data_IF_907731012006
#
_entry.id   IF_907731012006
#
_cell.length_a   1.000
_cell.length_b   1.000
_cell.length_c   1.000
_cell.angle_alpha   90.00
_cell.angle_beta   90.00
_cell.angle_gamma   90.00
#
_symmetry.space_group_name_H-M   'P 1'
#
loop_
_entity.id
_entity.type
_entity.pdbx_description
1 polymer ?
#
# COMPACT_ATOMS: atom_id res chain seq x y z
N UNK A 1 -29.64 -12.84 -59.32
CA UNK A 1 -29.05 -13.42 -59.96
C UNK A 1 -27.83 -12.80 -58.87
N UNK A 2 -26.88 -13.87 -57.86
CA UNK A 2 -26.05 -13.51 -57.03
C UNK A 2 -24.81 -13.68 -57.76
N UNK A 3 -23.61 -12.64 -57.31
CA UNK A 3 -22.72 -12.96 -58.02
C UNK A 3 -21.07 -12.61 -56.86
N UNK A 4 -20.99 -13.75 -56.41
CA UNK A 4 -20.34 -13.92 -54.90
C UNK A 4 -18.85 -13.30 -55.87
N UNK A 5 -18.06 -12.25 -55.09
CA UNK A 5 -16.88 -12.22 -54.47
C UNK A 5 -15.80 -11.33 -53.94
N UNK A 6 -16.15 -12.62 -52.74
CA UNK A 6 -14.85 -12.16 -51.59
C UNK A 6 -13.73 -11.87 -51.99
N UNK A 7 -12.85 -10.88 -51.46
CA UNK A 7 -11.19 -11.03 -51.26
C UNK A 7 -10.78 -9.73 -50.73
N UNK A 8 -10.47 -10.74 -49.90
CA UNK A 8 -9.47 -10.14 -48.68
C UNK A 8 -8.90 -8.70 -48.41
N UNK A 9 -9.10 -7.77 -47.61
CA UNK A 9 -8.05 -7.52 -47.20
C UNK A 9 -7.93 -7.35 -45.60
N UNK A 10 -8.19 -8.19 -44.53
CA UNK A 10 -8.41 -8.09 -42.85
C UNK A 10 -6.66 -7.13 -42.59
N UNK A 11 -7.26 -5.86 -42.29
CA UNK A 11 -6.40 -4.82 -41.43
C UNK A 11 -5.72 -5.51 -40.47
N UNK A 12 -4.76 -6.11 -40.16
CA UNK A 12 -3.77 -6.45 -38.99
C UNK A 12 -4.08 -5.83 -37.50
N UNK A 13 -4.82 -6.86 -36.82
CA UNK A 13 -5.43 -6.79 -35.72
C UNK A 13 -3.71 -6.11 -34.89
N UNK A 14 -3.71 -5.09 -35.08
CA UNK A 14 -2.85 -4.19 -33.70
C UNK A 14 -3.04 -5.04 -32.21
N UNK A 15 -2.07 -6.00 -31.57
CA UNK A 15 -2.45 -6.27 -30.40
C UNK A 15 -1.69 -5.71 -29.44
N UNK A 16 -1.85 -4.25 -29.41
CA UNK A 16 -1.33 -3.10 -28.42
C UNK A 16 -1.70 -3.76 -26.83
N UNK A 17 -0.78 -4.95 -26.50
CA UNK A 17 -0.47 -5.00 -24.78
C UNK A 17 0.57 -4.06 -24.18
N UNK A 18 -0.01 -3.21 -24.20
CA UNK A 18 0.27 -1.57 -23.02
C UNK A 18 0.74 -2.73 -21.70
N UNK A 19 1.51 -3.52 -21.85
CA UNK A 19 2.71 -3.90 -20.65
C UNK A 19 2.80 -2.64 -20.13
N UNK A 20 1.90 -2.28 -18.81
CA UNK A 20 2.60 -1.09 -17.67
C UNK A 20 3.74 -2.23 -17.49
N UNK A 21 5.18 -2.18 -18.20
CA UNK A 21 6.44 -2.46 -17.60
C UNK A 21 6.47 -1.92 -16.23
N UNK A 22 6.42 -2.90 -15.08
CA UNK A 22 5.75 -2.44 -13.49
C UNK A 22 6.50 -1.14 -13.19
N UNK A 23 6.23 -0.01 -13.07
CA UNK A 23 6.96 0.99 -12.20
C UNK A 23 6.51 0.32 -11.04
N UNK A 24 7.86 -0.25 -10.50
CA UNK A 24 8.14 -1.04 -9.73
C UNK A 24 7.57 -0.08 -8.07
N UNK A 25 6.02 -0.25 -8.10
CA UNK A 25 5.48 -0.07 -6.76
C UNK A 25 6.71 -0.33 -5.91
N UNK A 26 7.33 0.92 -5.12
CA UNK A 26 8.40 0.89 -4.02
C UNK A 26 8.09 -0.06 -3.14
N UNK A 27 8.66 -1.34 -3.38
CA UNK A 27 8.65 -2.24 -2.34
C UNK A 27 9.86 -2.52 -1.84
N UNK A 28 9.42 -2.21 -0.39
CA UNK A 28 11.12 -2.41 0.59
C UNK A 28 11.84 -1.09 0.74
N UNK A 29 11.34 0.03 0.63
CA UNK A 29 12.13 1.35 1.77
C UNK A 29 11.34 1.54 2.80
N UNK A 30 12.34 1.02 4.01
CA UNK A 30 11.84 1.78 4.99
C UNK A 30 11.59 2.65 5.28
N UNK A 31 10.24 3.36 6.11
CA UNK A 31 9.75 4.77 6.28
C UNK A 31 10.73 5.20 7.81
N UNK A 32 10.74 4.32 8.57
CA UNK A 32 11.86 4.52 9.50
C UNK A 32 13.08 5.22 9.15
N UNK A 33 13.77 6.12 9.50
CA UNK A 33 14.99 6.56 9.76
C UNK A 33 15.58 6.19 11.07
N UNK A 34 17.11 5.82 10.26
CA UNK A 34 17.93 5.44 11.72
C UNK A 34 17.19 4.01 12.30
N UNK A 35 15.78 2.79 11.72
CA UNK A 35 15.07 1.92 11.95
C UNK A 35 16.04 0.69 13.13
N UNK A 36 17.44 1.18 12.96
CA UNK A 36 18.17 0.06 14.08
C UNK A 36 19.37 0.65 14.83
N UNK A 37 19.25 2.64 14.93
CA UNK A 37 19.51 2.96 16.20
C UNK A 37 21.26 3.19 16.24
N UNK A 38 22.00 2.85 14.69
CA UNK A 38 23.44 2.85 14.24
C UNK A 38 23.74 4.34 14.52
N UNK A 39 22.87 4.98 14.42
CA UNK A 39 23.55 6.55 14.20
C UNK A 39 23.08 7.16 15.53
N UNK A 40 23.12 6.62 16.76
CA UNK A 40 22.66 6.84 18.07
C UNK A 40 20.90 7.21 17.98
N UNK A 41 20.49 8.54 19.06
CA UNK A 41 19.16 8.55 19.11
C UNK A 41 18.84 9.37 17.47
N UNK A 42 19.85 9.51 16.66
CA UNK A 42 19.29 10.29 15.12
C UNK A 42 18.16 10.30 14.98
N UNK A 43 16.91 11.14 14.69
CA UNK A 43 15.66 10.73 13.89
C UNK A 43 14.33 10.05 15.21
N UNK A 44 15.05 10.30 16.28
CA UNK A 44 14.19 9.77 17.54
C UNK A 44 14.20 10.37 18.37
N UNK A 45 13.26 10.86 19.31
CA UNK A 45 12.99 11.74 20.46
C UNK A 45 12.35 10.46 21.63
N UNK A 46 13.80 10.96 22.21
CA UNK A 46 12.62 9.58 23.98
C UNK A 46 11.77 11.14 24.51
N UNK A 47 10.95 10.69 25.09
CA UNK A 47 9.98 11.14 26.01
C UNK A 47 9.55 10.37 27.32
N UNK A 48 9.97 10.70 28.22
CA UNK A 48 9.29 10.28 29.84
C UNK A 48 8.42 11.23 30.90
N UNK A 49 7.86 12.19 30.06
CA UNK A 49 6.90 13.51 30.88
C UNK A 49 7.46 13.70 32.36
N UNK A 50 8.37 13.71 32.45
CA UNK A 50 8.99 14.48 33.91
C UNK A 50 9.12 13.03 35.03
N UNK A 51 9.08 11.83 34.28
CA UNK A 51 9.45 10.87 35.48
C UNK A 51 10.78 10.55 35.69
N UNK A 52 11.32 11.31 36.98
CA UNK A 52 12.46 11.46 37.71
C UNK A 52 13.70 9.85 36.90
N UNK A 53 13.42 9.02 37.33
CA UNK A 53 13.89 7.79 37.04
C UNK A 53 14.20 6.52 35.82
N UNK A 54 12.62 7.16 34.91
CA UNK A 54 12.73 6.69 33.56
C UNK A 54 13.95 6.71 32.68
N UNK A 55 14.62 5.72 32.20
CA UNK A 55 15.74 6.51 31.15
C UNK A 55 16.07 5.91 29.59
N UNK A 56 15.76 6.80 28.55
CA UNK A 56 15.47 6.35 27.00
C UNK A 56 17.40 6.39 27.00
N UNK A 57 18.02 5.47 26.54
CA UNK A 57 19.16 5.35 25.85
C UNK A 57 19.62 4.35 24.58
N UNK A 58 20.42 4.72 23.89
CA UNK A 58 21.08 3.83 22.84
C UNK A 58 21.93 3.12 23.64
N UNK A 59 21.72 1.59 23.24
CA UNK A 59 22.53 0.92 23.86
C UNK A 59 23.85 -0.03 22.96
N UNK A 60 25.04 0.05 23.11
CA UNK A 60 25.76 -1.37 22.33
C UNK A 60 26.27 -2.49 22.95
N UNK A 61 25.34 -2.80 24.19
CA UNK A 61 25.72 -4.02 24.61
C UNK A 61 24.66 -4.91 24.13
N UNK A 62 23.54 -4.44 24.38
CA UNK A 62 22.00 -5.61 23.97
C UNK A 62 21.31 -4.94 22.78
N UNK A 63 21.71 -6.10 22.03
CA UNK A 63 21.19 -5.38 20.32
C UNK A 63 20.49 -6.80 19.71
N UNK A 64 19.89 -6.34 18.33
CA UNK A 64 19.39 -7.50 18.07
C UNK A 64 20.07 -7.63 16.89
N UNK A 65 20.36 -6.79 15.91
CA UNK A 65 21.39 -6.80 14.78
C UNK A 65 22.32 -5.42 14.88
N UNK A 66 23.13 -5.15 13.83
CA UNK A 66 24.37 -4.08 14.22
C UNK A 66 25.03 -4.04 15.42
N UNK A 67 25.03 -2.79 15.91
CA UNK A 67 25.78 -2.85 17.05
C UNK A 67 25.01 -1.89 18.00
N UNK A 68 24.01 -1.73 17.63
CA UNK A 68 22.81 -0.49 18.77
C UNK A 68 21.85 -0.98 18.56
N UNK A 69 20.73 -0.73 20.16
CA UNK A 69 19.59 -0.71 20.04
C UNK A 69 18.93 0.54 20.71
N UNK A 70 17.41 0.53 20.86
CA UNK A 70 17.44 1.95 21.57
C UNK A 70 16.68 1.03 22.99
N UNK A 71 16.80 1.55 24.55
CA UNK A 71 16.59 0.97 25.40
C UNK A 71 15.82 1.71 26.07
N UNK A 72 14.57 1.34 27.05
CA UNK A 72 13.74 1.77 27.94
C UNK A 72 13.79 1.11 29.35
N UNK A 73 14.33 1.49 30.68
CA UNK A 73 14.72 1.26 32.06
C UNK A 73 13.67 2.09 32.80
N UNK A 74 12.46 1.28 33.31
CA UNK A 74 11.33 1.71 34.11
C UNK A 74 11.73 1.59 35.63
N UNK A 75 12.25 1.84 36.20
CA UNK A 75 12.33 1.16 37.49
C UNK A 75 11.12 1.13 38.47
N UNK A 76 10.61 2.19 38.23
CA UNK A 76 9.04 1.85 38.49
C UNK A 76 7.98 2.33 37.81
N UNK A 77 7.01 1.73 37.73
CA UNK A 77 5.58 2.33 37.00
C UNK A 77 5.52 3.71 36.37
N UNK A 78 5.71 3.86 35.04
CA UNK A 78 5.12 5.25 34.52
C UNK A 78 4.11 5.53 34.83
N UNK A 79 3.86 6.82 35.37
CA UNK A 79 2.67 8.29 35.79
C UNK A 79 2.03 8.01 34.34
N UNK A 80 2.41 8.32 33.41
CA UNK A 80 1.75 8.46 32.03
C UNK A 80 2.11 7.31 31.13
N UNK A 81 3.29 7.77 30.24
CA UNK A 81 4.16 6.63 29.90
C UNK A 81 5.76 7.00 29.52
N UNK A 82 6.35 6.08 29.15
CA UNK A 82 7.75 6.42 28.40
C UNK A 82 7.95 5.80 27.01
N UNK A 83 8.86 6.20 26.41
CA UNK A 83 8.22 6.34 24.37
C UNK A 83 9.84 6.88 23.59
N UNK A 84 10.42 5.75 22.84
CA UNK A 84 10.89 7.08 21.93
C UNK A 84 9.97 6.95 20.78
N UNK A 85 9.90 8.20 20.27
CA UNK A 85 8.89 8.05 18.88
C UNK A 85 10.10 8.75 17.51
N UNK A 86 9.18 8.56 16.33
CA UNK A 86 9.48 9.05 14.98
C UNK A 86 8.52 9.57 14.64
N UNK A 87 8.19 10.88 13.82
CA UNK A 87 7.57 11.15 12.86
C UNK A 87 7.79 10.72 11.68
N UNK A 88 6.64 10.42 10.53
CA UNK A 88 6.82 10.04 9.23
C UNK A 88 5.73 10.62 8.69
N UNK A 89 6.65 11.33 7.76
CA UNK A 89 5.35 12.29 6.78
C UNK A 89 5.08 11.38 5.55
N UNK A 90 3.97 10.82 5.26
CA UNK A 90 3.34 9.94 4.01
C UNK A 90 2.25 10.54 2.99
N UNK A 91 2.35 9.97 2.03
CA UNK A 91 1.48 10.28 0.59
C UNK A 91 0.68 8.90 0.48
N UNK A 92 -0.30 9.29 -0.11
CA UNK A 92 -1.12 7.90 -0.53
C UNK A 92 -0.38 6.73 -1.37
N UNK A 93 0.73 6.92 -1.88
CA UNK A 93 1.85 6.33 -2.96
C UNK A 93 2.60 5.74 -1.58
N UNK A 94 3.01 6.76 -0.61
CA UNK A 94 3.87 5.65 0.22
C UNK A 94 3.39 5.39 1.58
N UNK A 95 2.15 5.04 1.45
CA UNK A 95 1.26 4.76 2.69
C UNK A 95 1.62 3.33 3.44
N UNK A 96 2.11 3.05 4.53
CA UNK A 96 2.11 1.76 5.03
C UNK A 96 1.33 1.08 4.46
N UNK A 97 1.90 -0.15 4.37
CA UNK A 97 0.55 -1.09 5.48
C UNK A 97 1.24 -2.10 6.09
N UNK A 98 2.39 -2.21 7.14
CA UNK A 98 2.86 -3.25 7.39
C UNK A 98 3.83 -2.23 8.36
N UNK A 99 3.61 -2.93 9.76
CA UNK A 99 5.13 -2.46 10.65
C UNK A 99 5.68 -3.75 11.30
N UNK A 100 6.96 -3.55 11.68
CA UNK A 100 7.29 -4.61 12.78
C UNK A 100 8.46 -4.26 13.48
N UNK A 101 8.96 -4.46 14.42
CA UNK A 101 9.53 -3.91 15.15
C UNK A 101 10.42 -6.03 16.19
N UNK A 102 11.80 -5.30 15.98
CA UNK A 102 12.29 -6.52 17.18
C UNK A 102 12.48 -6.04 18.45
N UNK A 103 11.88 -6.67 19.56
CA UNK A 103 12.15 -6.27 21.06
C UNK A 103 12.45 -7.23 21.99
N UNK A 104 12.73 -6.62 22.97
CA UNK A 104 13.11 -7.23 24.07
C UNK A 104 12.41 -7.06 25.01
N UNK A 105 11.48 -7.92 26.59
CA UNK A 105 10.41 -6.72 27.37
C UNK A 105 10.41 -8.25 28.27
N UNK A 106 11.66 -8.44 29.33
CA UNK A 106 11.90 -9.63 30.13
C UNK A 106 10.02 -9.18 30.83
N UNK A 107 10.44 -8.22 31.56
CA UNK A 107 9.69 -8.19 32.66
C UNK A 107 8.05 -8.02 32.29
N UNK A 108 7.74 -7.10 31.45
CA UNK A 108 6.45 -6.90 30.94
C UNK A 108 6.40 -6.46 29.61
N UNK A 109 4.71 -6.78 29.26
CA UNK A 109 3.94 -6.55 28.18
C UNK A 109 4.40 -4.81 27.89
N UNK A 110 4.12 -3.91 26.72
CA UNK A 110 4.49 -3.07 26.03
C UNK A 110 3.89 -2.99 24.79
N UNK A 111 3.39 -1.86 23.47
CA UNK A 111 3.05 -1.84 22.42
C UNK A 111 3.68 -0.59 22.01
N UNK A 112 3.83 -0.61 20.15
CA UNK A 112 3.75 -0.35 19.70
C UNK A 112 2.70 0.81 19.51
N UNK A 113 2.72 2.05 19.21
CA UNK A 113 1.59 3.13 18.50
C UNK A 113 2.00 3.62 17.51
N UNK A 114 0.72 3.39 16.32
CA UNK A 114 0.96 4.23 15.14
C UNK A 114 0.05 5.18 15.53
N UNK A 115 -0.01 6.42 15.76
CA UNK A 115 -0.67 7.70 15.37
C UNK A 115 -0.73 8.51 14.41
N UNK A 116 -2.08 8.25 13.51
CA UNK A 116 -1.96 9.04 12.03
C UNK A 116 -2.87 10.76 12.08
N UNK A 117 -2.40 11.28 11.37
CA UNK A 117 -2.72 12.45 11.24
C UNK A 117 -3.22 12.96 10.03
N UNK A 118 -4.34 13.65 9.53
CA UNK A 118 -4.90 14.07 8.21
C UNK A 118 -5.16 15.16 8.61
N UNK A 119 -5.14 16.43 7.45
CA UNK A 119 -5.24 18.03 7.27
C UNK A 119 -6.50 17.96 7.95
N UNK A 120 -6.56 18.96 8.81
CA UNK A 120 -8.72 19.25 8.97
C UNK A 120 -8.64 20.34 7.77
N UNK A 121 -10.03 20.95 8.20
CA UNK A 121 -11.10 21.99 7.88
C UNK A 121 -10.01 23.25 7.16
N UNK A 122 -9.13 23.52 8.36
CA UNK A 122 -8.32 24.34 8.50
C UNK A 122 -6.87 24.54 7.75
N UNK A 123 -6.83 22.77 7.34
CA UNK A 123 -5.36 22.79 6.61
C UNK A 123 -4.47 22.44 7.92
N UNK A 124 -4.85 22.30 9.03
CA UNK A 124 -3.98 21.96 10.20
C UNK A 124 -3.91 20.66 10.15
N UNK A 125 -2.84 19.92 11.03
CA UNK A 125 -2.85 18.57 11.44
C UNK A 125 -3.15 18.51 12.57
N UNK A 126 -4.48 17.50 12.25
CA UNK A 126 -5.50 16.82 13.37
C UNK A 126 -4.73 15.13 13.58
N UNK A 127 -5.57 14.79 14.53
CA UNK A 127 -4.82 13.36 14.89
C UNK A 127 -6.60 12.72 14.55
N UNK A 128 -6.69 11.73 14.14
CA UNK A 128 -7.42 10.90 13.56
C UNK A 128 -7.72 9.50 14.18
N UNK A 129 -7.01 9.18 14.42
CA UNK A 129 -6.61 7.53 15.44
C UNK A 129 -5.05 6.85 15.29
N UNK A 130 -5.43 6.18 15.60
CA UNK A 130 -3.94 5.05 16.45
C UNK A 130 -4.09 3.68 16.29
N UNK A 131 -3.63 2.84 15.93
CA UNK A 131 -3.28 2.04 15.64
C UNK A 131 -2.17 1.26 16.61
N UNK A 132 -2.12 -0.22 17.24
CA UNK A 132 -1.71 -0.75 18.22
C UNK A 132 -0.88 -2.04 18.40
N UNK A 133 0.00 -1.77 17.92
CA UNK A 133 0.47 -3.42 18.06
C UNK A 133 1.42 -4.05 19.30
N UNK A 134 0.32 -4.62 20.06
CA UNK A 134 1.05 -5.20 21.52
C UNK A 134 2.00 -6.12 21.05
N UNK A 135 3.23 -5.60 22.72
CA UNK A 135 4.34 -7.01 22.39
C UNK A 135 4.37 -7.42 23.96
N UNK A 136 4.63 -8.25 23.57
CA UNK A 136 4.04 -9.72 25.00
C UNK A 136 6.01 -9.46 25.50
N UNK A 137 5.55 -9.48 26.70
CA UNK A 137 6.88 -10.05 27.97
C UNK A 137 7.46 -11.48 27.09
N UNK A 138 8.97 -10.80 27.19
CA UNK A 138 9.61 -12.11 26.64
C UNK A 138 11.13 -11.32 27.35
N UNK A 139 11.77 -12.98 27.38
CA UNK A 139 13.84 -12.29 27.65
C UNK A 139 14.13 -12.52 26.78
N UNK A 140 13.77 -12.91 26.07
CA UNK A 140 15.08 -13.28 24.46
C UNK A 140 13.92 -12.05 23.54
N UNK A 141 15.11 -11.54 22.48
CA UNK A 141 14.76 -11.14 20.84
C UNK A 141 13.66 -11.78 20.36
N UNK A 142 12.72 -11.24 20.32
CA UNK A 142 11.59 -11.62 19.45
C UNK A 142 10.72 -10.43 18.86
N UNK A 143 10.58 -10.77 17.22
CA UNK A 143 9.46 -10.06 16.01
C UNK A 143 8.12 -9.79 16.60
N UNK A 144 7.60 -8.15 17.03
CA UNK A 144 6.20 -8.64 16.86
C UNK A 144 6.12 -7.63 15.30
N UNK A 145 4.88 -8.12 14.91
CA UNK A 145 4.43 -7.48 13.05
C UNK A 145 2.85 -7.51 13.38
N UNK A 146 2.27 -6.32 12.53
CA UNK A 146 1.21 -6.28 11.85
C UNK A 146 0.98 -5.97 10.15
N UNK A 147 0.07 -6.21 9.70
CA UNK A 147 -0.70 -5.29 8.53
C UNK A 147 -1.48 -4.35 8.88
N UNK A 148 -1.39 -3.02 8.49
CA UNK A 148 -1.83 -1.70 8.60
C UNK A 148 -2.78 -1.18 7.67
N UNK A 149 -3.90 -0.91 8.25
CA UNK A 149 -4.92 0.13 7.33
C UNK A 149 -5.21 1.29 7.75
N UNK A 150 -4.28 2.25 7.30
CA UNK A 150 -4.75 3.78 7.34
C UNK A 150 -5.61 4.45 6.48
N UNK A 151 -6.70 5.22 6.47
CA UNK A 151 -7.24 5.88 5.83
C UNK A 151 -6.30 6.62 4.98
N UNK A 152 -6.65 6.99 3.49
CA UNK A 152 -5.87 7.64 2.66
C UNK A 152 -5.80 8.76 2.55
N UNK A 153 -6.35 9.35 3.19
CA UNK A 153 -5.91 10.96 3.82
C UNK A 153 -5.15 11.61 4.65
N UNK A 154 -4.16 10.15 5.46
CA UNK A 154 -3.57 10.01 6.23
C UNK A 154 -2.17 11.24 5.83
N UNK A 155 -1.65 11.68 6.27
CA UNK A 155 -0.60 12.37 5.81
C UNK A 155 0.83 12.26 6.89
N UNK A 156 0.69 12.14 8.00
CA UNK A 156 1.22 11.95 9.27
C UNK A 156 1.55 11.06 10.16
N UNK A 157 1.97 10.07 10.28
CA UNK A 157 2.17 8.94 11.39
C UNK A 157 3.25 9.35 12.30
N UNK A 158 2.91 9.33 13.66
CA UNK A 158 3.62 9.38 14.95
C UNK A 158 3.96 7.76 15.42
N UNK A 159 4.92 6.99 14.88
CA UNK A 159 5.80 5.70 15.62
C UNK A 159 6.15 6.02 16.88
N UNK A 160 5.53 5.20 17.93
CA UNK A 160 6.01 5.20 19.19
C UNK A 160 6.11 4.22 20.19
N UNK A 161 7.04 3.96 20.79
CA UNK A 161 7.65 2.38 21.36
C UNK A 161 6.97 3.33 22.62
N UNK A 162 6.10 2.50 22.93
CA UNK A 162 5.38 3.00 24.04
C UNK A 162 5.53 1.93 25.44
N UNK A 163 6.16 2.45 26.52
CA UNK A 163 6.22 1.56 27.85
C UNK A 163 5.47 2.50 29.03
N UNK A 164 4.66 1.46 29.10
CA UNK A 164 3.37 1.69 30.86
C UNK A 164 3.78 1.47 32.17
N UNK A 165 4.83 0.42 31.99
CA UNK A 165 4.83 -0.47 33.40
C UNK A 165 6.53 -0.51 33.68
N UNK A 166 6.75 -0.57 34.61
CA UNK A 166 8.09 -0.92 35.14
C UNK A 166 8.83 -2.27 34.45
N UNK A 167 10.16 -2.23 34.25
CA UNK A 167 10.86 -3.11 33.59
C UNK A 167 12.22 -2.06 32.35
N UNK A 168 12.65 -3.40 32.06
CA UNK A 168 13.75 -3.21 30.74
C UNK A 168 13.30 -3.50 29.46
N UNK A 169 13.34 -2.19 28.98
CA UNK A 169 12.48 -2.78 27.67
C UNK A 169 13.40 -2.30 26.33
N UNK A 170 13.90 -3.22 24.98
CA UNK A 170 14.56 -3.04 24.29
C UNK A 170 14.09 -3.16 22.88
N UNK A 171 14.01 -2.11 21.74
CA UNK A 171 13.69 -2.16 20.74
C UNK A 171 14.67 -1.81 19.46
N UNK A 172 14.70 -2.83 18.65
CA UNK A 172 15.53 -2.63 17.26
C UNK A 172 14.76 -3.15 16.36
N UNK A 173 15.64 -2.86 15.18
CA UNK A 173 15.33 -3.27 13.59
C UNK A 173 13.49 -2.58 13.14
N UNK A 174 13.35 -1.23 13.28
CA UNK A 174 11.70 -1.03 13.38
C UNK A 174 11.59 -1.11 11.78
N UNK A 175 10.68 -1.70 11.41
CA UNK A 175 10.10 -1.84 9.77
C UNK A 175 8.98 -1.24 10.14
N UNK A 176 8.68 0.19 9.09
CA UNK A 176 7.36 0.65 8.99
C UNK A 176 7.91 0.85 6.95
N UNK A 177 6.76 0.00 6.35
CA UNK A 177 7.18 -0.04 4.93
C UNK A 177 5.71 -0.10 4.03
N UNK A 178 5.51 -0.15 3.00
CA UNK A 178 4.42 -0.60 2.23
C UNK A 178 4.80 -1.55 1.42
N UNK A 179 4.62 -3.01 1.56
CA UNK A 179 4.63 -4.21 1.19
C UNK A 179 4.51 -4.23 -0.30
N UNK A 180 5.27 -4.73 -1.09
CA UNK A 180 4.56 -5.10 -2.25
C UNK A 180 4.73 -6.62 -2.13
N UNK A 181 3.36 -7.53 -1.74
CA UNK A 181 3.04 -8.73 -1.91
C UNK A 181 1.46 -8.27 -0.86
N UNK A 182 0.31 -8.69 -2.08
CA UNK A 182 -0.71 -8.68 -2.01
C UNK A 182 -1.22 -6.87 -1.51
N UNK A 183 -1.58 -6.47 -3.17
CA UNK A 183 -2.11 -5.31 -3.62
C UNK A 183 -3.71 -5.91 -4.00
N UNK A 184 -4.22 -6.50 -3.20
CA UNK A 184 -5.30 -6.87 -3.53
C UNK A 184 -6.70 -6.35 -3.08
N UNK A 185 -6.23 -4.97 -2.13
CA UNK A 185 -6.93 -3.84 -1.97
C UNK A 185 -7.19 -2.19 -1.87
N UNK A 186 -6.11 -1.91 -2.65
CA UNK A 186 -6.05 -0.23 -3.29
C UNK A 186 -5.53 0.01 -4.49
N UNK A 187 -4.94 -0.63 -5.73
CA UNK A 187 -4.68 -0.36 -7.27
C UNK A 187 -5.40 -1.33 -7.53
N UNK A 188 -6.19 -0.66 -8.83
CA UNK A 188 -7.80 -1.14 -9.68
C UNK A 188 -7.05 -2.56 -9.78
N UNK A 189 -7.44 -3.64 -9.21
CA UNK A 189 -6.96 -5.48 -9.54
C UNK A 189 -7.40 -5.04 -10.75
N UNK A 190 -7.70 -4.41 -12.07
CA UNK A 190 -8.91 -5.36 -12.91
C UNK A 190 -8.40 -5.71 -14.09
N UNK A 191 -8.01 -6.67 -14.91
CA UNK A 191 -7.99 -6.81 -16.52
C UNK A 191 -9.57 -6.24 -17.04
N UNK A 192 -9.17 -4.91 -17.55
CA UNK A 192 -10.43 -4.93 -18.81
C UNK A 192 -9.99 -5.18 -19.83
N UNK A 193 -11.38 -5.89 -20.67
CA UNK A 193 -11.43 -5.97 -22.34
C UNK A 193 -12.32 -5.23 -22.48
N UNK A 194 -11.75 -4.29 -23.75
CA UNK A 194 -12.75 -3.48 -24.25
C UNK A 194 -12.72 -3.56 -25.70
N UNK A 195 -14.13 -3.63 -26.10
CA UNK A 195 -14.10 -4.03 -27.14
C UNK A 195 -15.54 -4.03 -28.05
N UNK A 196 -15.99 -4.27 -29.22
CA UNK A 196 -17.28 -4.05 -29.55
C UNK A 196 -18.53 -5.51 -29.27
N UNK A 197 -19.11 -4.86 -28.09
CA UNK A 197 -20.68 -5.35 -27.84
C UNK A 197 -21.47 -5.22 -29.56
N UNK A 198 -21.24 -5.97 -30.30
CA UNK A 198 -22.01 -6.80 -31.29
C UNK A 198 -23.56 -7.52 -30.86
N UNK A 199 -24.34 -5.69 -30.75
CA UNK A 199 -25.89 -5.79 -30.21
C UNK A 199 -26.92 -6.83 -30.47
N UNK A 200 -25.94 -8.33 -31.49
CA UNK A 200 -26.83 -9.36 -32.24
C UNK A 200 -26.02 -10.56 -31.64
N UNK A 201 -25.62 -11.34 -30.87
CA UNK A 201 -25.15 -12.22 -30.41
C UNK A 201 -25.58 -12.65 -29.06
N UNK A 202 -26.32 -13.34 -27.94
CA UNK A 202 -26.41 -13.43 -27.10
C UNK A 202 -25.30 -13.38 -26.21
N UNK A 203 -25.50 -12.91 -25.21
CA UNK A 203 -24.36 -12.75 -23.94
C UNK A 203 -23.39 -13.96 -23.92
N UNK A 204 -23.01 -15.00 -24.22
CA UNK A 204 -22.28 -16.10 -24.03
C UNK A 204 -21.12 -15.68 -25.31
N UNK A 205 -21.23 -14.73 -25.92
CA UNK A 205 -20.77 -15.12 -27.64
C UNK A 205 -19.36 -14.08 -28.01
N UNK A 206 -19.58 -13.04 -27.47
CA UNK A 206 -18.92 -11.53 -27.86
C UNK A 206 -16.96 -12.50 -27.46
N UNK A 207 -16.11 -12.01 -28.34
CA UNK A 207 -15.26 -12.36 -27.72
C UNK A 207 -14.39 -12.01 -26.48
N UNK A 208 -14.29 -11.14 -26.17
CA UNK A 208 -14.15 -10.35 -24.37
C UNK A 208 -14.81 -11.09 -23.50
N UNK A 209 -16.19 -11.67 -23.83
CA UNK A 209 -16.79 -13.10 -22.61
C UNK A 209 -16.50 -13.74 -22.46
N UNK A 210 -16.09 -14.52 -23.76
CA UNK A 210 -15.27 -15.94 -23.31
C UNK A 210 -13.57 -15.70 -23.13
N UNK A 211 -12.94 -14.74 -23.15
CA UNK A 211 -11.75 -14.48 -22.32
C UNK A 211 -11.66 -14.34 -20.94
N UNK A 212 -12.70 -13.71 -20.56
CA UNK A 212 -13.45 -13.36 -18.95
C UNK A 212 -13.77 -14.63 -18.93
N UNK A 213 -14.55 -15.54 -19.22
CA UNK A 213 -14.84 -16.52 -19.03
C UNK A 213 -13.87 -18.10 -18.43
N UNK A 214 -12.91 -17.80 -19.70
CA UNK A 214 -11.59 -18.64 -19.00
C UNK A 214 -10.68 -18.32 -18.48
N UNK A 215 -10.51 -17.13 -17.77
CA UNK A 215 -9.34 -16.05 -17.26
C UNK A 215 -9.82 -16.65 -15.52
N UNK A 216 -11.65 -16.32 -15.73
CA UNK A 216 -12.04 -16.70 -14.42
C UNK A 216 -12.41 -18.15 -13.60
N UNK A 217 -12.26 -18.76 -14.75
CA UNK A 217 -12.32 -20.55 -14.50
C UNK A 217 -10.61 -21.18 -14.25
N UNK A 218 -9.82 -20.14 -14.47
CA UNK A 218 -8.13 -20.29 -14.04
C UNK A 218 -7.96 -19.61 -12.24
N UNK A 219 -8.97 -19.45 -12.33
CA UNK A 219 -8.41 -18.75 -10.65
C UNK A 219 -8.55 -16.66 -10.43
N UNK A 220 -8.67 -16.46 -11.94
CA UNK A 220 -8.96 -14.67 -12.04
C UNK A 220 -9.97 -13.96 -11.55
N UNK A 221 -9.52 -13.62 -10.37
CA UNK A 221 -11.23 -13.15 -9.88
C UNK A 221 -11.78 -11.56 -10.79
N UNK A 222 -10.60 -10.74 -10.77
CA UNK A 222 -11.29 -9.13 -11.21
C UNK A 222 -10.87 -9.03 -12.80
N UNK A 223 -11.28 -10.01 -13.62
CA UNK A 223 -11.28 -9.94 -14.91
C UNK A 223 -12.71 -9.48 -14.91
N UNK A 224 -12.83 -8.13 -16.27
CA UNK A 224 -14.03 -7.89 -17.06
C UNK A 224 -14.10 -7.44 -18.25
N UNK A 225 -15.18 -7.34 -18.97
CA UNK A 225 -15.42 -6.70 -20.34
C UNK A 225 -16.06 -5.29 -20.27
N UNK A 226 -16.11 -4.28 -21.10
CA UNK A 226 -17.02 -3.58 -21.25
C UNK A 226 -16.68 -3.08 -22.49
N UNK A 227 -18.06 -2.82 -23.47
CA UNK A 227 -18.16 -1.75 -24.74
C UNK A 227 -17.56 -1.00 -24.77
N UNK A 228 -17.10 -0.19 -25.84
CA UNK A 228 -16.32 1.16 -26.29
C UNK A 228 -17.59 1.80 -25.83
N UNK A 229 -18.68 2.05 -26.10
CA UNK A 229 -19.98 2.57 -25.57
C UNK A 229 -19.84 3.11 -23.84
N UNK A 230 -19.36 1.94 -23.21
CA UNK A 230 -19.89 1.87 -21.46
C UNK A 230 -18.00 2.17 -21.22
N UNK A 231 -17.38 2.02 -22.33
CA UNK A 231 -15.95 2.42 -21.48
C UNK A 231 -15.79 4.26 -20.78
N UNK A 232 -15.38 4.28 -19.67
CA UNK A 232 -15.80 5.58 -19.28
C UNK A 232 -14.39 6.14 -18.37
N UNK A 233 -13.70 7.44 -18.19
CA UNK A 233 -12.21 7.39 -17.42
C UNK A 233 -12.27 6.80 -16.04
N UNK A 234 -13.65 6.49 -15.36
CA UNK A 234 -13.50 6.14 -13.74
C UNK A 234 -13.28 4.50 -14.10
N UNK A 235 -13.48 3.57 -15.07
CA UNK A 235 -13.17 2.17 -15.34
C UNK A 235 -11.62 2.15 -15.86
N UNK A 236 -11.53 3.40 -16.72
CA UNK A 236 -9.41 3.06 -16.99
C UNK A 236 -8.93 3.10 -15.77
N UNK A 237 -8.88 4.31 -15.24
CA UNK A 237 -8.77 4.85 -13.76
C UNK A 237 -8.41 3.38 -12.65
N UNK A 238 -9.62 2.28 -12.91
CA UNK A 238 -10.11 1.35 -12.11
C UNK A 238 -10.18 0.00 -12.63
N UNK A 239 -8.47 0.11 -13.73
CA UNK A 239 -7.95 -0.69 -14.50
C UNK A 239 -6.24 -0.98 -14.32
N UNK A 240 -5.60 -2.41 -13.51
CA UNK A 240 -4.32 -2.11 -14.25
C UNK A 240 -3.86 -2.60 -15.21
N UNK A 241 -4.73 -3.21 -16.16
CA UNK A 241 -4.44 -3.75 -17.70
C UNK A 241 -5.73 -3.62 -18.75
N UNK A 242 -5.65 -2.90 -19.90
CA UNK A 242 -6.89 -2.69 -20.68
C UNK A 242 -6.48 -3.47 -21.59
N UNK A 243 -7.05 -4.46 -22.38
CA UNK A 243 -6.57 -4.78 -23.86
C UNK A 243 -7.81 -4.27 -24.55
N UNK A 244 -7.58 -3.72 -25.74
CA UNK A 244 -8.66 -3.40 -26.87
C UNK A 244 -8.87 -3.68 -28.06
N UNK A 245 -9.78 -5.22 -27.95
CA UNK A 245 -9.80 -6.18 -28.75
C UNK A 245 -10.75 -5.68 -29.76
N UNK A 246 -10.81 -4.61 -30.23
CA UNK A 246 -11.32 -3.84 -31.70
C UNK A 246 -11.64 -2.35 -30.99
N UNK A 247 -11.73 -1.59 -32.23
CA UNK A 247 -11.96 -0.14 -32.15
C UNK A 247 -13.41 0.05 -32.67
N UNK A 248 -14.01 1.02 -32.20
CA UNK A 248 -15.40 0.98 -32.50
C UNK A 248 -15.13 1.64 -34.44
N UNK A 249 -15.96 1.00 -35.35
CA UNK A 249 -16.12 1.79 -36.86
C UNK A 249 -17.10 2.76 -37.04
N UNK A 250 -16.37 3.70 -36.02
CA UNK A 250 -17.56 4.90 -36.49
C UNK A 250 -16.82 6.10 -37.65
N UNK A 251 -17.89 6.35 -38.08
CA UNK A 251 -17.15 7.68 -39.27
C UNK A 251 -16.63 8.80 -38.63
N UNK A 252 -17.00 9.11 -37.27
CA UNK A 252 -16.59 10.25 -36.54
C UNK A 252 -16.61 10.25 -35.39
N UNK A 253 -15.20 10.98 -35.24
CA UNK A 253 -14.60 11.18 -33.52
C UNK A 253 -15.53 12.11 -32.84
N UNK A 254 -16.04 11.46 -31.49
CA UNK A 254 -16.63 12.07 -30.29
C UNK A 254 -15.76 12.62 -29.65
N UNK A 255 -16.19 14.01 -28.90
CA UNK A 255 -15.82 14.00 -27.45
C UNK A 255 -14.50 13.08 -26.95
N UNK A 256 -15.52 12.08 -26.25
CA UNK A 256 -15.61 11.07 -25.73
C UNK A 256 -14.57 10.76 -25.91
N UNK A 257 -14.78 9.46 -27.56
CA UNK A 257 -13.11 9.11 -27.74
C UNK A 257 -12.01 10.02 -28.20
N UNK A 258 -12.09 11.21 -28.32
CA UNK A 258 -10.59 11.79 -28.32
C UNK A 258 -10.28 11.94 -26.69
N UNK A 259 -11.25 12.28 -25.31
CA UNK A 259 -10.53 11.95 -24.20
C UNK A 259 -10.85 10.80 -23.81
N UNK A 260 -11.08 9.73 -24.63
CA UNK A 260 -10.20 8.27 -24.25
C UNK A 260 -9.01 7.85 -24.46
N UNK A 261 -8.94 8.83 -26.11
CA UNK A 261 -7.51 8.58 -26.36
C UNK A 261 -6.65 8.96 -25.89
N UNK A 262 -6.86 10.54 -25.43
CA UNK A 262 -5.58 11.21 -24.61
C UNK A 262 -5.55 9.98 -23.28
N UNK A 263 -6.05 9.47 -22.81
CA UNK A 263 -5.82 8.78 -21.48
C UNK A 263 -5.65 7.25 -22.01
N UNK A 264 -5.78 7.01 -22.93
CA UNK A 264 -4.90 5.81 -23.41
C UNK A 264 -3.64 6.09 -23.86
N UNK A 265 -3.23 7.26 -23.96
CA UNK A 265 -1.73 7.86 -24.60
C UNK A 265 -1.07 7.68 -22.93
N UNK A 266 -1.85 8.03 -21.68
CA UNK A 266 -0.98 7.82 -20.51
C UNK A 266 -1.18 6.12 -20.31
N UNK A 267 -1.73 5.49 -20.77
CA UNK A 267 -1.05 3.58 -20.53
C UNK A 267 -0.11 3.22 -21.68
N UNK A 268 0.06 3.47 -22.30
CA UNK A 268 1.13 3.29 -23.80
C UNK A 268 2.68 3.79 -23.30
#
# INVERSE_FOLDING_TARGET
MVTKRMIWYMPVLIMLLACISGSSVYAGTNLIKNPGFEQGSTAWTFVNHNVRDVRGEITEVEYHSGLKAASIVAPSTPRIYSSWYQHVAVTEETLPDYVSVWYRAPDNDCEVILVHKSRDEAGGLAVKGSVRLPLKKGADWQQASMKLNFPPDTRYIVIEMRVSKQGKYLFDDIVLERRAEDVSYNRPYRFLFVGIDHNQMSSSSSMPSLWVDALKKKGWENVSSVSWDDLTPKLLKQSRMVAFVGYPSRCELTPKDAAIAELVKEYA
#
